data_IF_668174491523
#
_entry.id   IF_668174491523
#
_cell.length_a   1.000
_cell.length_b   1.000
_cell.length_c   1.000
_cell.angle_alpha   90.00
_cell.angle_beta   90.00
_cell.angle_gamma   90.00
#
_symmetry.space_group_name_H-M   'P 1'
#
loop_
_entity.id
_entity.type
_entity.pdbx_description
1 polymer ?
#
# COMPACT_ATOMS: atom_id res chain seq x y z
N UNK A 1 -18.11 -42.83 -0.75
CA UNK A 1 -19.11 -43.04 -0.40
C UNK A 1 -20.33 -44.07 -0.84
N UNK A 2 -20.55 -45.44 -0.59
CA UNK A 2 -21.12 -45.89 -1.30
C UNK A 2 -23.00 -45.27 -1.21
N UNK A 3 -23.22 -45.24 -2.32
CA UNK A 3 -24.61 -44.96 -2.62
C UNK A 3 -25.85 -45.43 -1.87
N UNK A 4 -25.37 -47.02 -1.63
CA UNK A 4 -26.50 -47.83 -1.35
C UNK A 4 -27.01 -47.87 0.69
N UNK A 5 -26.02 -46.70 1.07
CA UNK A 5 -26.30 -46.41 2.55
C UNK A 5 -27.59 -45.16 2.92
N UNK A 6 -27.95 -44.55 1.53
CA UNK A 6 -28.60 -43.69 1.65
C UNK A 6 -30.19 -43.89 1.64
N UNK A 7 -30.80 -43.20 2.64
CA UNK A 7 -32.71 -43.77 2.59
C UNK A 7 -32.91 -43.52 0.72
N UNK A 8 -34.02 -44.79 0.98
CA UNK A 8 -34.43 -44.39 -0.95
C UNK A 8 -35.22 -43.05 -1.49
N UNK A 9 -35.98 -42.41 -0.69
CA UNK A 9 -36.38 -40.99 -1.12
C UNK A 9 -35.20 -39.86 -1.16
N UNK A 10 -34.01 -39.76 -0.96
CA UNK A 10 -33.19 -39.04 -1.33
C UNK A 10 -32.22 -39.54 -2.79
N UNK A 11 -32.10 -40.76 -3.05
CA UNK A 11 -31.68 -41.39 -4.31
C UNK A 11 -32.63 -40.70 -5.43
N UNK A 12 -33.79 -40.93 -5.40
CA UNK A 12 -34.65 -40.45 -6.65
C UNK A 12 -34.85 -38.71 -6.70
N UNK A 13 -34.52 -38.05 -5.91
CA UNK A 13 -34.27 -37.11 -5.72
C UNK A 13 -32.80 -36.43 -6.37
N UNK A 14 -32.05 -37.01 -6.35
CA UNK A 14 -30.68 -37.22 -6.85
C UNK A 14 -30.15 -37.52 -8.20
N UNK A 15 -31.07 -38.69 -8.73
CA UNK A 15 -30.70 -39.00 -9.79
C UNK A 15 -31.41 -38.17 -10.98
N UNK A 16 -32.50 -37.28 -10.78
CA UNK A 16 -33.18 -36.26 -11.27
C UNK A 16 -32.53 -34.62 -12.00
N UNK A 17 -31.46 -34.90 -10.31
CA UNK A 17 -30.78 -33.56 -10.93
C UNK A 17 -29.39 -34.00 -10.61
N UNK A 18 -28.27 -33.62 -11.70
CA UNK A 18 -27.08 -33.94 -11.72
C UNK A 18 -26.07 -33.00 -10.52
N UNK A 19 -25.77 -33.47 -9.30
CA UNK A 19 -25.62 -32.65 -8.72
C UNK A 19 -23.53 -32.80 -9.32
N UNK A 20 -23.48 -31.49 -8.79
CA UNK A 20 -21.66 -31.14 -9.42
C UNK A 20 -20.88 -32.07 -8.78
N UNK A 21 -19.89 -32.60 -8.93
CA UNK A 21 -18.58 -33.81 -8.36
C UNK A 21 -17.94 -33.78 -7.18
N UNK A 22 -18.32 -31.81 -6.86
CA UNK A 22 -17.57 -31.75 -5.81
C UNK A 22 -18.38 -31.37 -4.69
N UNK A 23 -19.65 -31.81 -4.51
CA UNK A 23 -20.85 -31.39 -3.47
C UNK A 23 -20.34 -32.43 -2.16
N UNK A 24 -20.82 -31.98 -1.23
CA UNK A 24 -20.14 -32.75 0.26
C UNK A 24 -21.74 -32.51 0.97
N UNK A 25 -22.09 -33.73 1.17
CA UNK A 25 -23.48 -33.75 1.64
C UNK A 25 -23.31 -34.37 3.26
N UNK A 26 -23.99 -33.83 4.23
CA UNK A 26 -24.13 -34.26 5.59
C UNK A 26 -25.48 -34.03 6.04
N UNK A 27 -25.79 -34.59 7.15
CA UNK A 27 -27.34 -34.81 7.66
C UNK A 27 -26.87 -33.93 9.12
N UNK A 28 -27.16 -33.10 9.36
CA UNK A 28 -27.29 -32.34 10.49
C UNK A 28 -28.84 -32.07 11.10
N UNK A 29 -29.09 -33.03 12.29
CA UNK A 29 -30.35 -32.87 12.88
C UNK A 29 -32.01 -33.50 12.35
N UNK A 30 -31.47 -34.47 11.24
CA UNK A 30 -32.47 -35.17 10.77
C UNK A 30 -32.66 -34.95 9.54
N UNK A 31 -31.87 -33.62 9.16
CA UNK A 31 -31.66 -32.64 8.00
C UNK A 31 -31.30 -32.74 6.97
N UNK A 32 -30.99 -33.20 5.89
CA UNK A 32 -29.93 -33.03 5.14
C UNK A 32 -29.60 -31.28 4.29
N UNK A 33 -28.21 -31.58 4.38
CA UNK A 33 -28.13 -29.91 3.99
C UNK A 33 -26.81 -30.24 2.74
N UNK A 34 -26.87 -29.33 1.68
CA UNK A 34 -25.65 -29.52 0.68
C UNK A 34 -25.18 -28.35 0.78
N UNK A 35 -24.06 -28.60 0.57
CA UNK A 35 -22.80 -27.53 0.52
C UNK A 35 -22.28 -27.62 -0.97
N UNK A 36 -22.55 -27.21 -1.95
CA UNK A 36 -21.95 -27.08 -3.35
C UNK A 36 -20.93 -26.51 -2.69
N UNK A 37 -19.68 -27.05 -2.98
CA UNK A 37 -18.08 -26.18 -2.58
C UNK A 37 -18.79 -25.34 -4.59
N UNK A 38 -18.37 -24.44 -4.16
CA UNK A 38 -18.24 -23.35 -5.86
C UNK A 38 -16.69 -24.30 -6.37
N UNK A 39 -16.85 -24.81 -6.95
CA UNK A 39 -16.05 -25.24 -7.92
C UNK A 39 -15.84 -23.79 -8.35
N UNK A 40 -14.39 -23.57 -8.09
CA UNK A 40 -13.94 -21.99 -8.46
C UNK A 40 -14.04 -22.51 -10.15
N UNK A 41 -15.03 -21.60 -10.43
CA UNK A 41 -15.31 -21.33 -12.10
C UNK A 41 -13.87 -21.17 -12.67
N UNK A 42 -13.35 -21.41 -13.83
CA UNK A 42 -12.13 -21.20 -14.57
C UNK A 42 -11.87 -19.76 -14.51
N UNK A 43 -11.10 -19.72 -13.35
CA UNK A 43 -10.89 -18.22 -12.91
C UNK A 43 -10.05 -17.89 -14.26
N UNK A 44 -10.84 -16.67 -15.57
CA UNK A 44 -10.79 -16.43 -16.52
C UNK A 44 -9.75 -16.10 -16.07
N UNK A 45 -8.08 -16.40 -16.82
CA UNK A 45 -7.29 -15.92 -16.45
C UNK A 45 -6.85 -14.15 -16.94
N UNK A 46 -7.06 -13.46 -15.94
CA UNK A 46 -7.40 -12.08 -16.23
C UNK A 46 -6.11 -11.29 -16.43
N UNK A 47 -5.83 -11.11 -17.59
CA UNK A 47 -4.59 -10.81 -17.75
C UNK A 47 -4.42 -9.22 -16.95
N UNK A 48 -3.52 -9.09 -16.27
CA UNK A 48 -3.24 -8.10 -14.96
C UNK A 48 -3.50 -6.78 -16.03
N UNK A 49 -4.21 -6.00 -15.90
CA UNK A 49 -4.53 -4.48 -16.52
C UNK A 49 -2.77 -4.05 -15.57
N UNK A 50 -1.84 -3.68 -16.69
CA UNK A 50 -1.20 -3.09 -16.03
C UNK A 50 -1.41 -1.25 -15.67
N UNK A 51 -0.99 -1.20 -14.70
CA UNK A 51 -0.85 0.21 -13.70
C UNK A 51 -0.07 1.22 -14.35
N UNK A 52 -0.89 2.06 -15.73
CA UNK A 52 -0.23 3.37 -16.23
C UNK A 52 0.30 4.89 -15.78
N UNK A 53 -0.57 4.97 -14.68
CA UNK A 53 -0.95 6.07 -13.90
C UNK A 53 -0.92 5.71 -12.47
N UNK A 54 -0.16 7.10 -11.56
CA UNK A 54 0.25 6.49 -10.24
C UNK A 54 -0.73 8.30 -9.24
N UNK A 55 -1.53 8.09 -8.92
CA UNK A 55 -2.36 9.37 -8.59
C UNK A 55 -2.62 10.22 -9.63
N UNK A 56 -3.24 11.87 -8.78
CA UNK A 56 -2.82 12.24 -7.63
C UNK A 56 -3.23 11.96 -6.67
N UNK A 57 -2.67 12.13 -5.42
CA UNK A 57 -2.74 11.69 -4.20
C UNK A 57 -2.83 12.89 -2.83
N UNK A 58 -3.72 13.04 -2.60
CA UNK A 58 -3.97 14.12 -1.29
C UNK A 58 -2.98 13.58 -0.17
N UNK A 59 -3.12 14.30 0.75
CA UNK A 59 -1.99 14.15 2.03
C UNK A 59 -3.12 14.80 3.38
N UNK A 60 -3.34 14.26 4.65
CA UNK A 60 -4.04 14.85 5.20
C UNK A 60 -3.69 14.13 6.74
N UNK A 61 -3.60 15.85 7.71
CA UNK A 61 -3.19 15.18 8.98
C UNK A 61 -3.55 14.35 9.66
N UNK A 62 -3.10 13.60 10.36
CA UNK A 62 -3.22 12.55 11.57
C UNK A 62 -3.48 12.91 12.70
N UNK A 63 -4.51 13.31 14.06
CA UNK A 63 -4.41 14.15 14.96
C UNK A 63 -4.38 12.91 15.87
N UNK A 64 -5.32 11.51 15.87
CA UNK A 64 -5.62 10.85 16.50
C UNK A 64 -4.24 9.23 16.83
N UNK A 65 -3.57 9.68 15.69
CA UNK A 65 -2.20 8.54 15.81
C UNK A 65 -1.06 9.18 16.32
N UNK A 66 0.07 8.83 17.34
CA UNK A 66 1.21 9.01 17.10
C UNK A 66 2.02 8.49 16.79
N UNK A 67 3.73 8.81 16.30
CA UNK A 67 4.57 7.75 16.11
C UNK A 67 5.66 7.85 16.74
N UNK A 68 6.39 7.36 17.76
CA UNK A 68 7.58 7.28 18.38
C UNK A 68 8.85 6.60 17.53
N UNK A 69 9.71 7.24 16.92
CA UNK A 69 11.20 6.31 16.82
C UNK A 69 11.84 5.89 17.51
N UNK A 70 12.12 4.30 17.79
CA UNK A 70 13.22 3.94 17.87
C UNK A 70 14.61 4.49 17.82
N UNK A 71 15.65 4.35 19.15
CA UNK A 71 16.67 5.16 18.90
C UNK A 71 17.42 4.19 17.48
N UNK A 72 16.95 3.11 17.45
CA UNK A 72 17.87 2.15 16.35
C UNK A 72 17.59 2.94 15.06
N UNK A 73 16.55 3.63 15.01
CA UNK A 73 16.06 4.11 13.49
C UNK A 73 15.67 3.13 12.93
N UNK A 74 15.19 1.57 12.97
CA UNK A 74 14.89 0.84 12.29
C UNK A 74 13.55 0.32 12.79
N UNK A 75 13.01 1.01 14.25
CA UNK A 75 11.53 0.46 14.64
C UNK A 75 11.14 1.79 14.94
N UNK A 76 9.43 1.63 15.01
CA UNK A 76 8.85 2.92 15.65
C UNK A 76 7.32 1.96 16.54
N UNK A 77 7.22 2.87 17.57
CA UNK A 77 6.10 2.40 18.38
C UNK A 77 4.85 3.58 17.70
N UNK A 78 3.85 3.05 17.29
CA UNK A 78 2.23 3.21 16.65
C UNK A 78 1.40 3.71 18.08
N UNK A 79 1.52 4.30 18.47
CA UNK A 79 0.24 4.64 19.16
C UNK A 79 -1.72 4.99 18.68
N UNK A 80 -2.68 4.18 19.04
CA UNK A 80 -3.68 4.53 18.40
C UNK A 80 -4.57 3.87 19.54
N UNK A 81 -5.90 4.60 19.63
CA UNK A 81 -6.69 4.31 20.86
C UNK A 81 -5.94 4.35 21.81
N UNK A 82 -5.43 4.50 22.95
CA UNK A 82 -4.68 3.91 23.85
C UNK A 82 -3.70 2.54 23.90
N UNK A 83 -3.57 1.67 22.61
CA UNK A 83 -3.00 0.76 22.13
C UNK A 83 -1.65 1.63 21.98
N UNK A 84 -0.56 0.11 21.89
CA UNK A 84 0.69 0.51 21.25
C UNK A 84 0.98 -0.14 20.71
N UNK A 85 1.58 -0.54 19.21
CA UNK A 85 1.87 -1.61 18.59
C UNK A 85 3.18 -0.88 17.69
N UNK A 86 4.64 -1.87 18.32
CA UNK A 86 5.95 -1.41 17.64
C UNK A 86 6.14 -2.25 16.19
N UNK A 87 6.80 -1.41 15.34
CA UNK A 87 6.42 -1.76 13.65
C UNK A 87 8.18 -2.29 13.41
N UNK A 88 8.48 -2.68 12.68
CA UNK A 88 9.43 -2.31 12.08
C UNK A 88 9.45 -1.20 10.72
N UNK A 89 10.38 -0.30 10.57
CA UNK A 89 10.59 0.85 9.92
C UNK A 89 11.28 -0.50 8.27
N UNK A 90 10.33 -0.36 7.67
CA UNK A 90 10.87 -0.52 5.94
C UNK A 90 11.15 0.42 5.02
N UNK A 91 11.28 1.28 5.16
CA UNK A 91 11.44 2.55 5.09
C UNK A 91 12.56 3.31 5.72
N UNK A 92 13.76 3.47 5.58
CA UNK A 92 14.52 4.10 5.92
C UNK A 92 14.06 5.86 6.14
N UNK A 93 14.67 6.63 7.26
CA UNK A 93 14.25 7.96 7.42
C UNK A 93 15.30 8.48 6.45
N UNK A 94 14.23 9.62 5.53
CA UNK A 94 14.69 10.30 4.75
C UNK A 94 14.91 11.95 4.85
N UNK A 95 16.21 12.91 4.19
CA UNK A 95 15.27 14.03 3.99
C UNK A 95 14.16 14.62 3.25
N UNK A 96 13.48 15.34 3.51
CA UNK A 96 12.83 16.05 2.73
C UNK A 96 13.48 17.09 1.65
N UNK A 97 13.27 16.65 0.62
CA UNK A 97 13.08 17.19 -0.84
C UNK A 97 12.41 18.22 -1.38
N UNK A 98 11.25 17.77 -0.80
CA UNK A 98 10.15 18.89 -2.07
C UNK A 98 10.66 20.08 -1.17
N UNK A 99 10.15 21.09 -1.81
CA UNK A 99 10.07 22.68 -1.84
C UNK A 99 8.84 23.53 -1.92
N UNK A 100 8.67 24.79 -1.53
CA UNK A 100 7.92 25.35 -2.45
C UNK A 100 6.32 24.97 -1.92
N UNK A 101 5.88 25.72 -3.43
CA UNK A 101 4.44 25.47 -3.77
C UNK A 101 4.51 23.51 -3.81
N UNK A 102 5.58 22.73 -3.99
CA UNK A 102 4.88 21.20 -3.58
C UNK A 102 5.03 20.94 -2.30
N UNK A 103 6.02 21.32 -1.15
CA UNK A 103 5.76 21.26 0.03
C UNK A 103 4.87 21.78 0.51
N UNK A 104 4.13 22.72 0.27
CA UNK A 104 2.26 22.95 0.53
C UNK A 104 1.22 22.16 -0.07
N UNK A 105 1.14 21.67 -0.63
CA UNK A 105 0.14 21.00 -1.34
C UNK A 105 0.73 18.97 -0.86
N UNK A 106 1.74 18.89 -0.50
CA UNK A 106 2.14 17.70 -0.20
C UNK A 106 1.78 17.84 1.82
N UNK A 107 1.32 18.76 2.12
CA UNK A 107 1.07 19.26 3.35
C UNK A 107 2.74 19.12 4.43
N UNK A 108 3.58 19.21 4.01
CA UNK A 108 5.12 18.91 4.68
C UNK A 108 4.85 20.04 5.75
N UNK A 109 5.36 19.62 7.11
CA UNK A 109 5.18 20.83 8.38
C UNK A 109 6.47 21.42 7.64
N UNK A 110 6.40 22.59 7.83
CA UNK A 110 7.11 23.77 6.81
C UNK A 110 8.37 23.70 8.36
N UNK A 111 8.59 22.53 9.13
CA UNK A 111 9.75 22.56 10.20
C UNK A 111 10.58 20.89 9.85
N UNK A 112 9.50 20.42 9.45
CA UNK A 112 10.17 19.26 8.86
C UNK A 112 11.53 19.31 7.95
N UNK A 113 12.18 18.36 8.50
CA UNK A 113 13.98 18.42 7.69
C UNK A 113 13.81 16.60 7.46
N UNK A 114 12.80 15.76 7.59
CA UNK A 114 13.11 14.35 7.58
C UNK A 114 11.84 13.75 7.33
N UNK A 115 11.70 13.12 7.02
CA UNK A 115 10.28 12.07 6.27
C UNK A 115 10.38 10.72 6.70
N UNK A 116 9.91 9.50 6.49
CA UNK A 116 9.36 8.58 5.79
C UNK A 116 8.26 7.66 5.99
N UNK A 117 8.18 6.99 4.99
CA UNK A 117 6.96 6.47 4.49
C UNK A 117 7.03 5.31 5.37
N UNK A 118 5.24 5.28 6.19
CA UNK A 118 4.60 4.08 6.85
C UNK A 118 3.63 3.33 6.10
N UNK A 119 4.15 1.47 5.72
CA UNK A 119 3.18 1.20 5.35
C UNK A 119 2.34 1.41 6.30
N UNK A 120 1.08 0.78 5.47
CA UNK A 120 -0.30 -0.08 6.14
C UNK A 120 0.34 -1.41 7.46
N UNK A 121 -0.19 -0.38 8.65
CA UNK A 121 -0.28 -1.20 9.64
C UNK A 121 -0.85 -2.91 9.28
N UNK A 122 -0.86 -4.07 10.13
CA UNK A 122 -1.60 -5.33 9.71
C UNK A 122 -3.38 -5.35 9.68
N UNK A 123 -4.11 -5.33 8.87
CA UNK A 123 -5.50 -5.19 8.47
C UNK A 123 -6.51 -5.54 10.24
N UNK A 124 -5.81 -6.15 11.41
CA UNK A 124 -6.30 -6.73 12.39
C UNK A 124 -6.80 -5.07 13.31
N UNK A 125 -6.46 -4.46 12.72
CA UNK A 125 -6.76 -2.69 13.12
C UNK A 125 -7.40 -2.29 12.70
N UNK A 126 -9.12 -2.62 13.14
CA UNK A 126 -10.15 -2.03 12.50
C UNK A 126 -10.94 -1.01 13.28
N UNK A 127 -10.74 -0.03 12.85
CA UNK A 127 -11.40 1.11 14.05
C UNK A 127 -12.43 2.35 13.05
N UNK A 128 -13.66 3.14 13.51
CA UNK A 128 -14.60 3.59 13.31
C UNK A 128 -14.02 4.38 11.53
N UNK A 129 -15.48 4.39 11.32
CA UNK A 129 -15.98 4.83 9.73
C UNK A 129 -15.63 5.94 9.45
N UNK A 130 -14.82 6.35 8.52
CA UNK A 130 -14.51 7.65 7.41
C UNK A 130 -13.19 8.42 8.41
N UNK A 131 -12.54 8.03 8.75
CA UNK A 131 -11.36 9.44 9.68
C UNK A 131 -10.20 9.41 9.09
N UNK A 132 -9.22 10.24 8.92
CA UNK A 132 -7.65 10.21 8.37
C UNK A 132 -6.76 9.28 8.77
N UNK A 133 -7.36 8.99 10.55
CA UNK A 133 -6.47 7.53 11.14
C UNK A 133 -6.80 6.21 10.52
N UNK A 134 -7.88 5.99 10.16
CA UNK A 134 -8.54 5.00 9.21
C UNK A 134 -8.00 5.04 8.04
N UNK A 135 -8.02 5.88 7.11
CA UNK A 135 -6.87 6.21 6.08
C UNK A 135 -5.68 5.70 5.82
N UNK A 136 -4.76 6.15 7.14
CA UNK A 136 -3.62 5.87 7.00
C UNK A 136 -3.37 4.31 7.46
N UNK A 137 -4.43 4.02 8.09
CA UNK A 137 -4.17 2.37 8.39
C UNK A 137 -4.39 1.43 7.17
N UNK A 138 -5.47 1.51 5.89
CA UNK A 138 -5.39 1.07 5.07
C UNK A 138 -4.51 1.59 4.64
N UNK A 139 -3.72 2.69 3.86
CA UNK A 139 -3.05 3.01 2.77
C UNK A 139 -1.49 3.11 3.08
N UNK A 140 -1.27 3.49 4.35
CA UNK A 140 -0.19 3.86 4.54
C UNK A 140 -0.13 5.33 4.66
N UNK A 141 1.19 6.10 4.59
CA UNK A 141 1.26 7.47 4.54
C UNK A 141 2.64 7.82 5.02
N UNK A 142 3.11 9.53 5.18
CA UNK A 142 4.34 9.96 5.64
C UNK A 142 4.05 10.50 6.97
N UNK A 143 5.52 10.05 7.68
CA UNK A 143 5.80 10.41 8.89
C UNK A 143 6.45 11.63 8.58
N UNK A 144 6.84 12.88 9.38
CA UNK A 144 7.31 14.03 9.14
C UNK A 144 8.33 14.43 10.43
N UNK A 145 9.34 14.56 10.59
CA UNK A 145 10.46 14.89 11.74
C UNK A 145 11.12 15.96 11.84
N UNK A 146 11.55 16.11 12.96
CA UNK A 146 12.87 17.44 13.28
C UNK A 146 14.05 16.61 14.04
N UNK A 147 15.06 16.88 13.25
CA UNK A 147 16.30 16.55 14.13
C UNK A 147 16.19 17.40 14.75
N UNK A 148 16.66 16.86 16.31
CA UNK A 148 16.89 17.34 16.89
C UNK A 148 18.35 17.28 17.19
N UNK A 149 19.11 18.75 17.34
CA UNK A 149 20.75 18.99 17.34
C UNK A 149 21.33 18.71 18.34
N UNK A 150 20.96 18.32 19.92
CA UNK A 150 21.35 18.73 21.27
C UNK A 150 21.97 17.34 22.02
N UNK A 151 21.90 16.34 20.92
CA UNK A 151 22.97 15.03 21.96
C UNK A 151 22.64 13.85 21.32
N UNK A 152 21.96 13.24 20.52
CA UNK A 152 21.79 11.83 19.82
C UNK A 152 21.77 11.66 18.32
N UNK A 153 21.10 12.90 17.47
CA UNK A 153 20.50 12.54 16.30
C UNK A 153 18.89 12.08 16.75
N UNK A 154 18.60 12.72 17.59
CA UNK A 154 16.85 12.23 17.67
C UNK A 154 15.90 12.96 17.21
N UNK A 155 14.99 11.81 16.05
CA UNK A 155 13.64 12.73 15.39
C UNK A 155 12.62 12.39 16.28
N UNK A 156 12.11 13.66 16.45
CA UNK A 156 11.06 14.48 16.89
C UNK A 156 9.89 14.20 15.74
N UNK A 157 8.74 13.43 16.28
CA UNK A 157 7.75 13.20 15.29
C UNK A 157 6.85 15.01 15.30
N UNK A 158 6.57 15.18 14.15
CA UNK A 158 5.97 16.85 13.87
C UNK A 158 4.62 16.42 13.49
N UNK A 159 4.34 15.46 12.32
CA UNK A 159 3.21 15.29 11.78
C UNK A 159 3.06 13.82 11.25
N UNK A 160 2.23 13.55 11.05
CA UNK A 160 1.42 12.29 9.94
C UNK A 160 0.56 12.44 9.38
N UNK A 161 0.86 12.05 7.53
CA UNK A 161 -0.03 12.53 7.00
C UNK A 161 -0.06 11.21 6.53
N UNK A 162 -2.03 10.82 6.28
CA UNK A 162 -2.11 9.81 5.93
C UNK A 162 -2.37 10.19 4.68
N UNK A 163 -2.18 9.36 3.22
CA UNK A 163 -2.21 9.37 1.84
C UNK A 163 -3.77 9.11 1.09
N UNK A 164 -4.24 9.88 0.48
CA UNK A 164 -5.88 9.76 -0.08
C UNK A 164 -5.75 9.53 -1.52
N UNK A 165 -6.59 9.04 -1.96
CA UNK A 165 -7.10 9.27 -3.78
C UNK A 165 -7.53 10.99 -4.09
N UNK A 166 -7.08 11.82 -4.69
CA UNK A 166 -7.62 12.93 -4.96
C UNK A 166 -7.42 13.46 -6.00
N UNK A 167 -8.19 14.24 -7.04
CA UNK A 167 -7.99 15.49 -8.03
C UNK A 167 -6.89 16.05 -8.03
N UNK A 168 -6.35 16.90 -6.92
CA UNK A 168 -4.95 17.63 -6.68
C UNK A 168 -4.04 16.69 -5.43
N UNK A 169 -2.84 16.99 -5.59
CA UNK A 169 -2.04 16.58 -4.40
C UNK A 169 -0.21 16.45 -4.59
N UNK A 170 -0.04 15.39 -4.32
CA UNK A 170 1.16 14.79 -4.42
C UNK A 170 1.34 13.76 -6.09
N UNK A 171 2.02 14.67 -6.95
CA UNK A 171 1.78 13.87 -8.27
C UNK A 171 3.11 12.84 -8.50
N UNK A 172 2.94 11.96 -9.15
CA UNK A 172 4.01 11.12 -9.75
C UNK A 172 4.41 11.25 -11.16
N UNK A 173 5.16 11.06 -11.75
CA UNK A 173 5.70 10.81 -12.93
C UNK A 173 5.23 9.80 -13.86
N UNK A 174 5.54 9.81 -15.44
CA UNK A 174 4.79 8.80 -15.93
C UNK A 174 5.57 7.22 -15.24
N UNK A 175 5.09 6.18 -15.64
CA UNK A 175 5.26 4.99 -15.63
C UNK A 175 6.31 4.86 -15.79
N UNK A 176 7.63 4.18 -15.32
CA UNK A 176 9.13 3.61 -15.86
C UNK A 176 9.16 2.21 -15.72
N UNK A 177 9.97 1.34 -16.36
CA UNK A 177 10.25 0.42 -16.29
C UNK A 177 11.17 0.06 -14.89
N UNK A 178 11.21 -0.59 -14.44
CA UNK A 178 12.17 -1.16 -13.04
C UNK A 178 13.46 -2.36 -13.74
N UNK A 179 14.00 -1.88 -13.18
CA UNK A 179 15.62 -2.68 -13.49
C UNK A 179 15.56 -3.86 -12.07
N UNK A 180 15.19 -4.90 -12.64
CA UNK A 180 14.96 -6.06 -11.63
C UNK A 180 16.16 -6.59 -11.19
N UNK A 181 17.34 -6.04 -11.63
CA UNK A 181 18.69 -6.55 -10.99
C UNK A 181 18.90 -5.53 -9.69
N UNK A 182 18.00 -4.40 -9.60
CA UNK A 182 18.28 -3.99 -8.14
C UNK A 182 16.91 -4.57 -7.49
N UNK A 183 16.29 -5.45 -7.26
CA UNK A 183 15.54 -5.71 -6.60
C UNK A 183 15.63 -6.76 -5.42
N UNK A 184 16.84 -7.60 -5.25
CA UNK A 184 17.50 -8.22 -4.80
C UNK A 184 17.65 -7.44 -3.12
N UNK A 185 18.75 -6.66 -3.42
CA UNK A 185 18.85 -5.69 -2.63
C UNK A 185 17.74 -5.48 -1.42
N UNK A 186 16.88 -4.78 -2.45
CA UNK A 186 15.59 -4.19 -1.18
C UNK A 186 15.05 -5.37 -0.69
N UNK A 187 14.80 -6.03 -1.42
CA UNK A 187 13.85 -7.62 -1.07
C UNK A 187 15.00 -8.23 0.26
N UNK A 188 15.92 -8.19 -0.07
CA UNK A 188 16.81 -8.75 1.48
C UNK A 188 16.70 -7.45 2.39
N UNK A 189 16.85 -6.16 2.09
CA UNK A 189 16.19 -5.26 3.07
C UNK A 189 15.08 -5.42 3.71
N UNK A 190 14.12 -6.20 3.34
CA UNK A 190 12.93 -6.43 3.83
C UNK A 190 11.68 -5.74 3.33
N UNK A 191 12.05 -4.25 2.27
CA UNK A 191 11.85 -3.06 2.39
C UNK A 191 9.99 -3.32 1.10
N UNK A 192 10.01 -4.38 0.28
CA UNK A 192 9.06 -5.21 -0.42
C UNK A 192 8.03 -5.15 0.75
N UNK A 193 6.57 -4.83 0.72
CA UNK A 193 5.48 -5.35 1.71
C UNK A 193 4.61 -5.55 0.63
N UNK A 194 3.58 -6.76 0.71
CA UNK A 194 2.77 -7.66 0.26
C UNK A 194 1.51 -6.39 -0.31
N UNK A 195 1.13 -6.01 -1.49
CA UNK A 195 -0.07 -4.96 -1.81
C UNK A 195 -1.12 -5.72 -0.98
N UNK A 196 -1.84 -4.56 -0.09
CA UNK A 196 -3.10 -4.56 0.21
C UNK A 196 -4.23 -3.54 -0.19
N UNK A 197 -3.87 -2.63 -1.14
CA UNK A 197 -4.99 -2.36 -1.51
C UNK A 197 -5.43 -2.80 -2.82
N UNK A 198 -6.93 -2.62 -2.73
CA UNK A 198 -7.77 -3.77 -3.95
C UNK A 198 -7.52 -3.24 -5.37
N UNK A 199 -7.75 -2.13 -5.69
CA UNK A 199 -7.36 -1.48 -6.34
C UNK A 199 -6.36 -1.80 -7.50
N UNK A 200 -4.75 -2.12 -6.21
CA UNK A 200 -3.42 -2.26 -6.86
C UNK A 200 -3.30 -4.04 -7.33
N UNK A 201 -3.99 -5.08 -6.42
CA UNK A 201 -4.73 -6.10 -6.37
C UNK A 201 -5.22 -6.58 -7.38
N UNK A 202 -6.04 -6.02 -8.01
CA UNK A 202 -6.74 -6.13 -9.27
C UNK A 202 -6.12 -5.99 -10.61
N UNK A 203 -4.71 -4.98 -10.20
CA UNK A 203 -4.43 -4.72 -11.37
C UNK A 203 -3.07 -5.51 -11.57
N UNK A 204 -3.05 -6.70 -10.30
CA UNK A 204 -1.96 -7.69 -10.35
C UNK A 204 -0.70 -7.06 -9.87
N UNK A 205 -0.83 -6.26 -9.05
CA UNK A 205 0.39 -5.80 -8.07
C UNK A 205 0.92 -6.58 -7.49
N UNK A 206 1.92 -7.08 -6.89
CA UNK A 206 2.11 -8.27 -5.68
C UNK A 206 2.90 -7.61 -4.72
N UNK A 207 3.69 -6.92 -4.83
CA UNK A 207 4.80 -5.92 -3.59
C UNK A 207 4.65 -4.64 -4.25
N UNK A 208 4.94 -4.39 -3.01
CA UNK A 208 5.70 -2.82 -3.47
C UNK A 208 6.62 -2.12 -2.17
N UNK A 209 7.06 -1.37 -2.87
CA UNK A 209 8.10 0.07 -1.63
C UNK A 209 8.34 0.93 -1.96
N UNK A 210 8.67 2.01 -0.95
CA UNK A 210 8.66 3.71 -1.72
C UNK A 210 10.46 3.65 -1.39
N UNK A 211 10.66 4.11 -2.60
CA UNK A 211 12.41 4.85 -2.30
C UNK A 211 12.67 6.08 -2.32
N UNK A 212 13.47 5.79 -1.08
CA UNK A 212 13.98 7.53 -0.99
C UNK A 212 14.42 8.07 -1.89
N UNK A 213 14.44 9.57 -1.29
CA UNK A 213 15.04 11.01 -2.15
C UNK A 213 16.25 10.83 -2.84
N UNK A 214 17.18 10.43 -4.07
CA UNK A 214 18.14 10.48 -4.27
C UNK A 214 19.37 9.08 -3.79
N UNK A 215 18.39 8.06 -3.43
CA UNK A 215 18.31 6.54 -2.59
C UNK A 215 19.17 6.23 -4.23
N UNK A 216 20.58 5.56 -3.53
CA UNK A 216 21.66 4.88 -4.80
C UNK A 216 21.17 3.06 -4.75
N UNK A 217 20.33 2.70 -5.38
CA UNK A 217 20.40 1.35 -5.39
C UNK A 217 21.83 0.91 -6.26
N UNK A 218 21.78 -0.24 -5.54
CA UNK A 218 23.03 -1.28 -5.88
C UNK A 218 22.74 -2.46 -5.82
N UNK A 219 23.39 -3.33 -7.36
CA UNK A 219 23.44 -4.55 -7.65
C UNK A 219 24.85 -5.68 -7.98
N UNK A 220 25.24 -6.70 -7.63
CA UNK A 220 26.44 -7.20 -8.09
C UNK A 220 26.61 -6.62 -8.76
N UNK A 221 27.75 -6.59 -10.01
CA UNK A 221 28.27 -6.44 -10.85
C UNK A 221 27.71 -5.34 -12.19
N UNK A 222 26.78 -4.45 -11.33
CA UNK A 222 26.27 -3.91 -12.19
C UNK A 222 26.45 -2.04 -11.46
N UNK A 223 26.28 -0.73 -12.50
CA UNK A 223 26.60 0.24 -12.11
C UNK A 223 25.64 0.28 -10.99
N UNK A 224 26.11 1.48 -10.12
CA UNK A 224 24.98 1.84 -9.00
C UNK A 224 23.93 3.10 -9.55
N UNK A 225 22.72 2.86 -9.31
CA UNK A 225 21.60 3.99 -9.97
C UNK A 225 20.74 4.52 -9.12
N UNK A 226 19.97 6.19 -9.29
CA UNK A 226 19.71 7.00 -7.91
C UNK A 226 18.12 7.11 -9.25
N UNK A 227 17.39 6.71 -9.25
CA UNK A 227 15.64 6.40 -9.88
C UNK A 227 14.68 7.46 -9.26
N UNK A 228 14.90 8.21 -8.77
CA UNK A 228 14.11 8.98 -7.84
C UNK A 228 14.83 10.39 -7.16
N UNK A 229 14.52 11.26 -7.91
CA UNK A 229 15.07 12.72 -6.87
C UNK A 229 14.06 13.30 -5.19
N UNK A 230 12.72 12.83 -5.66
CA UNK A 230 11.48 13.09 -4.37
C UNK A 230 11.25 11.86 -3.74
N UNK A 231 12.15 10.92 -4.07
CA UNK A 231 11.46 9.36 -3.73
C UNK A 231 10.45 8.85 -4.80
N UNK A 232 9.47 7.76 -4.68
CA UNK A 232 8.59 7.13 -5.66
C UNK A 232 7.89 5.33 -4.90
N UNK A 233 7.30 5.19 -5.74
CA UNK A 233 6.84 3.65 -5.32
C UNK A 233 7.43 2.96 -6.54
N UNK A 234 7.67 1.75 -6.23
CA UNK A 234 8.22 0.54 -6.89
C UNK A 234 7.04 -0.36 -6.98
N UNK A 235 6.45 -0.83 -7.74
CA UNK A 235 5.89 -2.11 -7.83
C UNK A 235 6.10 -3.17 -8.70
N UNK A 236 5.95 -4.12 -8.12
CA UNK A 236 6.45 -5.72 -8.39
C UNK A 236 5.25 -6.23 -8.96
N UNK A 237 4.86 -7.67 -10.06
CA UNK A 237 4.13 -8.06 -10.88
C UNK A 237 4.48 -9.65 -10.18
N UNK A 238 5.48 -9.69 -10.20
CA UNK A 238 6.52 -11.44 -10.00
C UNK A 238 5.85 -11.64 -8.18
N UNK A 239 5.94 -12.96 -8.21
CA UNK A 239 5.79 -13.56 -7.13
C UNK A 239 6.72 -13.69 -6.28
N UNK A 240 8.43 -13.00 -6.32
CA UNK A 240 9.61 -12.68 -5.59
C UNK A 240 10.23 -12.14 -6.55
N UNK A 241 11.62 -12.11 -5.93
CA UNK A 241 13.01 -11.62 -6.42
C UNK A 241 13.18 -12.33 -7.46
N UNK A 242 12.62 -13.53 -7.33
CA UNK A 242 13.74 -14.91 -8.83
C UNK A 242 12.92 -14.88 -9.80
N UNK A 243 11.83 -14.44 -10.08
CA UNK A 243 10.67 -14.22 -10.57
C UNK A 243 10.62 -12.63 -11.37
N UNK A 244 11.65 -12.04 -12.23
CA UNK A 244 11.30 -10.25 -12.64
C UNK A 244 9.96 -10.54 -13.47
N UNK A 245 8.91 -9.99 -13.58
CA UNK A 245 7.97 -9.36 -14.51
C UNK A 245 8.43 -8.31 -15.38
N UNK A 246 7.57 -8.57 -16.68
CA UNK A 246 7.86 -6.96 -17.47
C UNK A 246 6.80 -6.15 -17.21
N UNK A 247 6.12 -6.29 -16.33
CA UNK A 247 5.62 -5.39 -15.89
C UNK A 247 6.07 -4.37 -14.60
N UNK A 248 7.09 -4.75 -14.30
CA UNK A 248 7.91 -4.38 -12.78
C UNK A 248 8.21 -2.97 -13.20
N UNK A 249 7.32 -2.01 -12.38
CA UNK A 249 7.71 -0.32 -12.53
C UNK A 249 7.77 0.11 -11.33
N UNK A 250 8.28 1.71 -11.85
CA UNK A 250 8.18 2.44 -10.63
C UNK A 250 7.80 3.71 -11.03
N UNK A 251 7.46 4.62 -9.98
CA UNK A 251 6.62 6.10 -10.12
C UNK A 251 7.49 6.93 -9.41
N UNK A 252 8.17 8.33 -9.77
CA UNK A 252 8.79 8.94 -9.32
C UNK A 252 8.03 10.07 -9.03
N UNK A 253 8.03 10.82 -7.45
CA UNK A 253 7.49 11.98 -6.90
C UNK A 253 7.89 13.07 -8.18
N UNK A 254 6.93 13.49 -8.69
CA UNK A 254 7.41 14.87 -9.94
C UNK A 254 7.36 15.98 -9.02
N UNK A 255 8.78 16.67 -9.69
CA UNK A 255 8.87 18.41 -9.32
C UNK A 255 7.65 19.03 -9.28
N UNK A 256 7.12 19.10 -10.58
CA UNK A 256 6.20 20.09 -10.84
C UNK A 256 4.66 19.86 -10.14
N UNK A 257 4.76 19.70 -8.58
CA UNK A 257 2.94 19.88 -8.61
C UNK A 257 2.94 21.20 -8.69
N UNK A 258 2.69 21.64 -10.22
CA UNK A 258 1.75 22.79 -10.89
C UNK A 258 0.42 22.86 -9.74
N UNK A 259 0.01 22.95 -8.96
CA UNK A 259 -1.23 23.41 -8.68
C UNK A 259 -1.26 24.26 -9.30
N UNK A 260 -2.20 23.91 -10.67
CA UNK A 260 -3.56 25.08 -11.39
C UNK A 260 -4.05 24.85 -10.01
N UNK A 261 -4.08 26.12 -8.98
CA UNK A 261 -5.27 26.35 -8.07
C UNK A 261 -6.60 26.79 -9.26
N UNK A 262 -7.14 25.92 -9.03
CA UNK A 262 -8.19 26.12 -10.05
C UNK A 262 -9.10 27.83 -9.31
N UNK A 263 -8.66 28.65 -10.51
CA UNK A 263 -8.71 29.93 -10.27
C UNK A 263 -10.30 30.00 -9.02
N UNK A 264 -10.72 31.15 -8.39
CA UNK A 264 -11.57 30.94 -7.21
C UNK A 264 -12.58 31.08 -8.53
N UNK A 265 -13.76 30.49 -9.10
CA UNK A 265 -14.70 31.27 -10.02
C UNK A 265 -16.07 31.10 -8.90
N UNK A 266 -15.72 32.03 -7.66
CA UNK A 266 -16.70 32.27 -6.96
C UNK A 266 -16.74 33.57 -6.64
N UNK A 267 -16.19 34.55 -6.88
CA UNK A 267 -15.80 36.10 -6.80
C UNK A 267 -16.28 36.74 -7.88
N UNK A 268 -17.52 36.32 -8.44
CA UNK A 268 -18.24 37.08 -9.20
C UNK A 268 -19.59 36.99 -9.18
N UNK A 269 -20.35 37.12 -8.29
CA UNK A 269 -21.85 37.49 -8.35
C UNK A 269 -22.28 38.16 -6.64
N UNK A 270 -21.69 39.58 -6.86
CA UNK A 270 -22.49 40.68 -6.33
C UNK A 270 -22.23 42.14 -6.77
N UNK A 271 -22.54 42.07 -7.74
CA UNK A 271 -22.45 43.79 -8.30
C UNK A 271 -24.43 44.32 -8.99
#
# INVERSE_FOLDING_TARGET
>A
MDLHTLPSKIVDSIESERLPSNTVIFCQHGKWVYIAHEDKLPVKEQVPVQLESLGPFGTRSVDDISLQLAYDGLTYDLYYNGTTNTYNLRTPVARVTLQGLASDVANIPPNATHFCWIHPPSPSLIIKENCPAEQFLKTGGYAYFKLEQQSNAVFRTLRINALYEATNGLEFEERKEWRCKYTEQLWNDGRFQPTVSASLVEKGVKYYCFLNPDECVTATGQASWVPCAHGGFVFLYGEDERHPHAFDCYFSVADNCLGVCPADENEKADE
#
